data_IF_924053483190
#
_entry.id   IF_924053483190
#
_cell.length_a   1.000
_cell.length_b   1.000
_cell.length_c   1.000
_cell.angle_alpha   90.00
_cell.angle_beta   90.00
_cell.angle_gamma   90.00
#
_symmetry.space_group_name_H-M   'P 1'
#
loop_
_entity.id
_entity.type
_entity.pdbx_description
1 polymer ?
#
# COMPACT_ATOMS: atom_id res chain seq x y z
N UNK A 1 -28.31 -8.25 -6.47
CA UNK A 1 -27.54 -6.96 -7.13
C UNK A 1 -26.23 -6.74 -6.52
N UNK A 2 -25.53 -6.53 -6.74
CA UNK A 2 -24.06 -5.59 -5.62
C UNK A 2 -24.54 -4.08 -5.98
N UNK A 3 -24.86 -3.69 -5.29
CA UNK A 3 -25.23 -2.17 -5.01
C UNK A 3 -23.21 -1.47 -5.17
N UNK A 4 -23.28 -1.32 -6.54
CA UNK A 4 -21.83 -0.21 -6.75
C UNK A 4 -22.11 1.28 -6.08
N UNK A 5 -21.80 1.69 -4.96
CA UNK A 5 -22.07 2.90 -4.89
C UNK A 5 -20.94 3.98 -5.57
N UNK A 6 -21.76 4.78 -6.40
CA UNK A 6 -20.73 5.59 -7.24
C UNK A 6 -20.68 6.68 -6.80
N UNK A 7 -20.94 7.42 -5.14
CA UNK A 7 -20.22 7.92 -4.64
C UNK A 7 -18.67 8.13 -4.53
N UNK A 8 -18.33 9.33 -5.19
CA UNK A 8 -16.43 9.54 -5.00
C UNK A 8 -16.40 9.65 -3.85
N UNK A 9 -16.12 8.19 -3.58
CA UNK A 9 -15.07 8.48 -1.61
C UNK A 9 -13.50 9.04 -2.41
N UNK A 10 -13.29 9.91 -1.63
CA UNK A 10 -12.30 11.00 -1.46
C UNK A 10 -11.08 10.32 -1.91
N UNK A 11 -10.76 9.07 -2.66
CA UNK A 11 -9.67 8.52 -2.49
C UNK A 11 -8.67 9.14 -3.49
N UNK A 12 -7.39 9.46 -2.53
CA UNK A 12 -6.38 9.54 -3.53
C UNK A 12 -5.63 8.85 -3.95
N UNK A 13 -4.22 8.91 -4.71
CA UNK A 13 -3.23 7.90 -5.47
C UNK A 13 -2.52 6.98 -4.72
N UNK A 14 -2.61 7.43 -3.40
CA UNK A 14 -1.77 6.83 -2.36
C UNK A 14 -2.58 5.71 -1.76
N UNK A 15 -4.20 6.32 -1.65
CA UNK A 15 -4.06 4.86 -1.09
C UNK A 15 -5.03 4.37 -2.15
N UNK A 16 -5.30 4.59 -3.25
CA UNK A 16 -5.46 3.31 -4.25
C UNK A 16 -3.97 2.50 -4.71
N UNK A 17 -2.88 2.83 -4.60
CA UNK A 17 -1.75 2.06 -4.35
C UNK A 17 -1.31 0.94 -3.58
N UNK A 18 -2.11 1.44 -2.06
CA UNK A 18 -2.24 0.82 -0.91
C UNK A 18 -3.48 -0.39 -1.13
N UNK A 19 -4.04 0.14 -1.09
CA UNK A 19 -5.62 -1.37 -1.03
C UNK A 19 -5.20 -2.02 -2.31
N UNK A 20 -5.33 -1.03 -3.02
CA UNK A 20 -4.79 -2.38 -4.17
C UNK A 20 -3.69 -3.05 -4.62
N UNK A 21 -2.83 -2.78 -3.68
CA UNK A 21 -1.07 -3.30 -3.28
C UNK A 21 -0.56 -3.01 -4.45
N UNK A 22 -0.87 -2.47 -5.56
CA UNK A 22 -0.02 -2.04 -7.23
C UNK A 22 0.85 -0.95 -6.32
N UNK A 23 1.90 -1.08 -7.42
CA UNK A 23 2.63 0.18 -7.41
C UNK A 23 4.27 -0.29 -6.54
N UNK A 24 4.75 0.00 -5.71
CA UNK A 24 6.43 0.20 -5.63
C UNK A 24 6.02 -0.66 -4.16
N UNK A 25 5.56 -1.90 -4.19
CA UNK A 25 5.93 -3.17 -3.58
C UNK A 25 6.81 -4.33 -3.68
N UNK A 26 7.49 -4.64 -3.24
CA UNK A 26 8.47 -5.67 -3.98
C UNK A 26 7.77 -7.07 -4.05
N UNK A 27 6.69 -7.47 -3.47
CA UNK A 27 5.79 -8.55 -3.58
C UNK A 27 5.01 -8.11 -4.77
N UNK A 28 4.29 -7.16 -4.98
CA UNK A 28 3.73 -6.70 -6.32
C UNK A 28 4.76 -6.76 -7.63
N UNK A 29 6.12 -5.79 -7.44
CA UNK A 29 7.18 -6.31 -8.39
C UNK A 29 7.71 -7.51 -8.92
N UNK A 30 7.97 -8.63 -8.03
CA UNK A 30 8.33 -9.90 -8.22
C UNK A 30 6.75 -10.74 -8.66
N UNK A 31 6.17 -10.36 -8.40
CA UNK A 31 4.44 -11.24 -9.10
C UNK A 31 4.07 -10.57 -10.36
N UNK A 32 4.85 -9.51 -11.08
CA UNK A 32 4.81 -9.36 -12.42
C UNK A 32 6.66 -9.34 -13.15
N UNK A 33 7.33 -9.79 -12.26
CA UNK A 33 8.39 -9.98 -13.22
C UNK A 33 9.28 -9.19 -13.17
N UNK A 34 9.27 -8.11 -12.49
CA UNK A 34 9.89 -6.47 -12.90
C UNK A 34 10.90 -6.57 -11.63
N UNK A 35 10.88 -7.37 -10.80
CA UNK A 35 11.81 -7.94 -9.97
C UNK A 35 11.86 -9.36 -9.21
N UNK A 36 13.49 -9.33 -8.82
CA UNK A 36 14.04 -11.04 -8.67
C UNK A 36 13.64 -10.85 -7.17
N UNK A 37 13.33 -10.07 -6.15
CA UNK A 37 12.84 -10.66 -5.01
C UNK A 37 11.52 -9.65 -4.62
N UNK A 38 10.46 -10.44 -3.76
CA UNK A 38 9.79 -10.22 -2.95
C UNK A 38 9.78 -9.40 -1.49
N UNK A 39 11.39 -9.26 -0.90
CA UNK A 39 11.64 -9.22 0.30
C UNK A 39 12.22 -7.35 0.20
N UNK A 40 11.32 -6.34 1.56
CA UNK A 40 11.70 -5.60 1.96
C UNK A 40 13.13 -5.15 2.16
N UNK A 41 14.10 -4.42 2.43
CA UNK A 41 15.22 -4.80 2.87
C UNK A 41 15.44 -4.70 4.55
N UNK A 42 14.33 -4.73 5.27
CA UNK A 42 14.42 -5.22 6.55
C UNK A 42 14.09 -6.57 6.64
N UNK A 43 14.14 -7.58 5.22
CA UNK A 43 14.00 -9.28 5.68
C UNK A 43 12.53 -9.62 5.29
N UNK A 44 11.64 -8.70 5.48
CA UNK A 44 10.39 -9.65 5.31
C UNK A 44 9.45 -9.37 4.13
N UNK A 45 8.81 -9.59 3.83
CA UNK A 45 7.98 -9.73 2.71
C UNK A 45 7.61 -8.31 2.10
N UNK A 46 7.82 -7.76 1.41
CA UNK A 46 7.66 -6.71 0.98
C UNK A 46 5.68 -6.12 0.43
N UNK A 47 4.51 -6.69 1.20
CA UNK A 47 3.49 -6.11 1.17
C UNK A 47 3.02 -4.92 1.90
N UNK A 48 2.10 -4.17 1.46
CA UNK A 48 1.80 -3.04 1.76
C UNK A 48 1.48 -3.25 3.52
N UNK A 49 1.05 -4.33 3.80
CA UNK A 49 0.25 -5.17 4.99
C UNK A 49 1.46 -4.93 6.27
N UNK A 50 2.95 -5.61 5.49
CA UNK A 50 4.33 -5.41 6.24
C UNK A 50 4.81 -4.53 6.26
N UNK A 51 4.58 -3.06 5.50
CA UNK A 51 4.60 -1.92 5.44
C UNK A 51 3.84 -0.99 6.51
N UNK A 52 2.45 -1.57 6.55
CA UNK A 52 1.75 -0.94 7.65
C UNK A 52 2.10 -1.48 8.95
N UNK A 53 2.40 -2.61 9.30
CA UNK A 53 2.33 -3.19 10.67
C UNK A 53 3.30 -3.78 11.46
N UNK A 54 4.84 -4.11 10.70
CA UNK A 54 5.70 -4.75 10.71
C UNK A 54 7.16 -4.25 10.27
N UNK A 55 6.92 -3.43 9.25
CA UNK A 55 8.60 -2.78 8.68
C UNK A 55 9.20 -1.79 9.96
N UNK A 56 10.52 -2.29 9.78
CA UNK A 56 11.07 -0.94 11.33
C UNK A 56 11.40 0.17 10.55
N UNK A 57 11.36 0.28 9.16
CA UNK A 57 11.68 1.62 8.17
C UNK A 57 10.37 2.64 8.31
N UNK A 58 9.00 2.16 8.86
CA UNK A 58 7.97 2.66 8.96
C UNK A 58 6.62 2.94 9.94
N UNK A 59 8.04 3.03 11.44
CA UNK A 59 7.29 2.45 12.47
C UNK A 59 6.50 3.58 12.84
N UNK A 60 6.64 4.72 12.84
CA UNK A 60 5.99 6.13 13.02
C UNK A 60 4.63 6.35 12.33
N UNK A 61 4.27 5.00 11.24
CA UNK A 61 3.00 4.97 10.65
C UNK A 61 2.78 3.59 10.63
N UNK A 62 3.02 2.39 11.56
CA UNK A 62 2.53 1.84 12.46
C UNK A 62 0.90 1.56 12.29
N UNK A 63 0.22 0.73 11.84
CA UNK A 63 -1.11 0.16 12.33
C UNK A 63 -0.86 -0.94 13.10
N UNK A 64 -1.91 -1.21 13.91
CA UNK A 64 -2.26 -2.40 14.60
C UNK A 64 -2.50 -3.36 13.29
N UNK A 65 -1.81 -4.61 13.73
CA UNK A 65 -1.92 -5.86 12.62
C UNK A 65 -3.46 -6.32 12.98
N UNK A 66 -4.08 -6.50 12.01
CA UNK A 66 -5.40 -7.39 11.83
C UNK A 66 -5.37 -9.01 12.58
N UNK A 67 -6.35 -9.06 13.49
CA UNK A 67 -6.47 -10.50 14.32
C UNK A 67 -7.25 -11.11 13.00
N UNK A 68 -6.36 -12.86 12.97
CA UNK A 68 -6.62 -13.45 11.40
C UNK A 68 -8.03 -13.53 11.46
N UNK A 69 -9.05 -13.47 12.44
CA UNK A 69 -10.12 -13.16 11.88
C UNK A 69 -11.20 -12.24 11.39
N UNK A 70 -10.18 -11.09 11.13
CA UNK A 70 -10.69 -9.31 10.79
C UNK A 70 -9.80 -8.85 9.63
N UNK A 71 -8.76 -10.28 8.85
CA UNK A 71 -8.28 -9.97 7.63
C UNK A 71 -9.02 -8.76 6.53
N UNK A 72 -10.06 -9.57 6.13
CA UNK A 72 -11.23 -8.89 5.23
C UNK A 72 -11.42 -7.53 5.64
N UNK A 73 -11.89 -7.59 6.86
CA UNK A 73 -12.38 -6.02 7.63
C UNK A 73 -11.55 -5.43 7.83
N UNK A 74 -10.37 -5.64 8.25
CA UNK A 74 -9.30 -4.33 8.32
C UNK A 74 -9.19 -3.21 7.02
N UNK A 75 -9.01 -3.92 5.91
CA UNK A 75 -9.18 -2.72 5.27
C UNK A 75 -9.73 -1.64 4.69
N UNK A 76 -11.32 -2.14 4.87
CA UNK A 76 -12.59 -1.43 5.18
C UNK A 76 -12.48 -0.35 6.21
N UNK A 77 -11.95 -1.14 7.58
CA UNK A 77 -11.51 -0.02 8.65
C UNK A 77 -10.77 1.31 8.58
N UNK A 78 -9.71 0.62 7.88
CA UNK A 78 -8.36 1.33 7.62
C UNK A 78 -9.10 2.63 6.15
N UNK A 79 -9.66 2.19 5.26
CA UNK A 79 -9.84 2.83 4.38
C UNK A 79 -10.90 3.64 4.87
N UNK A 80 -12.01 3.67 6.05
CA UNK A 80 -12.95 4.13 6.86
C UNK A 80 -12.78 5.68 7.59
N UNK A 81 -10.87 5.32 7.85
CA UNK A 81 -10.52 6.49 8.82
C UNK A 81 -9.65 7.16 8.48
N UNK A 82 -9.46 8.45 8.27
CA UNK A 82 -8.74 9.30 7.74
C UNK A 82 -7.44 9.78 8.76
N UNK A 83 -7.32 9.17 9.95
CA UNK A 83 -5.93 9.16 10.02
C UNK A 83 -5.10 7.73 9.90
N UNK A 84 -5.81 7.28 9.58
CA UNK A 84 -4.84 5.16 9.26
C UNK A 84 -4.47 6.09 7.46
N UNK A 85 -5.30 6.59 6.98
CA UNK A 85 -5.62 7.03 5.59
C UNK A 85 -3.99 7.87 5.36
N UNK A 86 -4.17 8.57 6.82
CA UNK A 86 -2.81 9.95 6.88
C UNK A 86 -1.76 8.72 6.91
N UNK A 87 -1.60 7.98 7.97
CA UNK A 87 -0.49 7.12 7.97
C UNK A 87 -0.28 6.34 6.34
N UNK A 88 -1.04 5.87 5.84
CA UNK A 88 -0.96 4.95 4.75
C UNK A 88 0.15 6.06 3.65
N UNK A 89 -0.51 7.21 3.29
CA UNK A 89 0.02 8.59 2.26
C UNK A 89 1.25 8.78 2.62
N UNK A 90 1.62 8.85 3.96
CA UNK A 90 3.41 8.75 4.78
C UNK A 90 3.90 7.59 4.61
N UNK A 91 3.79 6.29 4.22
CA UNK A 91 3.97 5.30 4.02
C UNK A 91 4.48 5.00 2.36
N UNK A 92 3.31 5.24 1.72
CA UNK A 92 3.83 5.39 -0.16
C UNK A 92 4.46 6.52 -0.52
N UNK A 93 4.70 7.59 0.65
CA UNK A 93 5.85 8.84 -0.13
C UNK A 93 6.88 8.71 0.35
N UNK A 94 6.93 7.51 1.89
CA UNK A 94 8.48 6.89 2.42
C UNK A 94 8.80 5.92 1.41
N UNK A 95 8.20 5.30 0.46
CA UNK A 95 8.69 4.15 -0.29
C UNK A 95 8.78 4.52 -1.40
N UNK A 96 7.96 5.83 -1.61
CA UNK A 96 8.54 6.22 -2.69
C UNK A 96 10.16 7.02 -3.19
N UNK A 97 10.39 7.65 -2.00
CA UNK A 97 11.49 8.59 -2.03
C UNK A 97 12.63 7.40 -1.40
N UNK A 98 12.61 6.57 -0.94
CA UNK A 98 13.28 5.78 -0.32
C UNK A 98 13.60 4.56 -1.80
N UNK A 99 13.03 4.60 -2.87
CA UNK A 99 13.34 3.57 -3.76
C UNK A 99 14.15 3.92 -5.23
N UNK A 100 15.07 3.49 -5.37
CA UNK A 100 16.24 3.58 -6.68
C UNK A 100 15.10 2.66 -7.50
N UNK A 101 14.21 3.74 -8.58
CA UNK A 101 13.30 3.00 -9.58
C UNK A 101 14.11 4.14 -10.43
N UNK A 102 14.04 3.58 -12.14
CA UNK A 102 14.36 4.61 -12.67
C UNK A 102 12.94 5.48 -12.86
N UNK A 103 13.14 7.24 -13.01
CA UNK A 103 11.97 8.08 -13.66
C UNK A 103 11.43 7.21 -14.38
N UNK A 104 11.18 6.33 -15.10
CA UNK A 104 10.73 5.49 -16.50
C UNK A 104 9.49 4.42 -15.83
N UNK A 105 9.63 4.22 -14.66
CA UNK A 105 8.50 3.44 -14.06
C UNK A 105 7.49 4.33 -13.41
N UNK A 106 7.88 5.41 -13.00
CA UNK A 106 6.87 6.28 -12.85
C UNK A 106 5.42 6.38 -13.03
N UNK A 107 4.56 5.52 -12.61
CA UNK A 107 3.17 4.57 -12.79
C UNK A 107 2.44 5.71 -13.82
N UNK A 108 2.43 5.85 -15.19
CA UNK A 108 1.75 6.53 -16.01
C UNK A 108 0.09 5.72 -15.73
N UNK A 109 -0.86 5.84 -14.60
CA UNK A 109 -1.99 5.70 -14.98
C UNK A 109 -2.56 6.74 -15.25
N UNK A 110 -3.90 6.53 -16.76
CA UNK A 110 -4.17 7.06 -17.53
C UNK A 110 -4.88 8.04 -16.55
N UNK A 111 -4.83 9.40 -16.32
CA UNK A 111 -6.14 9.96 -15.82
C UNK A 111 -7.38 9.94 -16.72
N UNK A 112 -8.46 8.94 -16.13
CA UNK A 112 -10.00 8.69 -16.64
C UNK A 112 -10.34 10.30 -16.52
#
# INVERSE_FOLDING_TARGET
MLSVSLRPTNWIREDVIFFSQHGPFPAYLKRFHLSDSDYCSCGGIGTALHYATECIYTVSWHMRKPAPNFELEWPKRVANNLVYRHKIRGIIKFISENRSFPASLSFNFPAS
#
